data_IF_701127507117
#
_entry.id   IF_701127507117
#
_cell.length_a   1.000
_cell.length_b   1.000
_cell.length_c   1.000
_cell.angle_alpha   90.00
_cell.angle_beta   90.00
_cell.angle_gamma   90.00
#
_symmetry.space_group_name_H-M   'P 1'
#
loop_
_entity.id
_entity.type
_entity.pdbx_description
1 polymer ?
#
# COMPACT_ATOMS: atom_id res chain seq x y z
N UNK A 1 23.68 9.16 6.74
CA UNK A 1 22.68 9.32 5.99
C UNK A 1 21.48 8.40 6.39
N UNK A 2 20.63 8.61 6.49
CA UNK A 2 18.99 7.65 6.65
C UNK A 2 19.52 7.14 5.57
N UNK A 3 19.91 6.10 5.24
CA UNK A 3 19.73 5.28 3.91
C UNK A 3 18.03 4.85 3.92
N UNK A 4 17.25 5.64 3.99
CA UNK A 4 16.01 5.26 3.83
C UNK A 4 15.63 4.37 2.89
N UNK A 5 15.38 3.00 2.70
CA UNK A 5 15.56 1.87 1.80
C UNK A 5 13.73 1.86 1.33
N UNK A 6 12.94 3.48 1.82
CA UNK A 6 11.56 3.51 2.02
C UNK A 6 11.53 4.49 0.14
N UNK A 7 10.33 4.63 -0.42
CA UNK A 7 9.93 4.74 -1.36
C UNK A 7 8.65 5.70 -0.96
N UNK A 8 7.67 6.34 -1.30
CA UNK A 8 6.45 7.38 -1.22
C UNK A 8 6.50 8.46 -2.03
N UNK A 9 5.02 8.21 -2.38
CA UNK A 9 4.08 8.96 -3.05
C UNK A 9 3.26 9.72 -2.41
N UNK A 10 2.91 11.15 -2.78
CA UNK A 10 1.83 11.67 -2.74
C UNK A 10 1.45 12.22 -3.84
N UNK A 11 0.28 12.13 -4.00
CA UNK A 11 -0.79 12.26 -5.61
C UNK A 11 -1.70 13.68 -4.45
N UNK A 12 -1.68 14.82 -5.53
CA UNK A 12 -2.46 15.56 -5.24
C UNK A 12 -3.59 15.44 -6.68
N UNK A 13 -4.91 16.30 -6.42
CA UNK A 13 -5.84 16.29 -7.44
C UNK A 13 -5.57 18.06 -8.40
N UNK A 14 -5.46 17.82 -9.89
CA UNK A 14 -5.43 18.50 -10.52
C UNK A 14 -6.66 19.96 -10.05
N UNK A 15 -7.62 19.45 -10.04
CA UNK A 15 -8.67 20.58 -9.73
C UNK A 15 -8.80 21.02 -8.44
N UNK A 16 -8.21 21.01 -7.58
CA UNK A 16 -8.47 21.59 -6.33
C UNK A 16 -6.95 21.79 -5.40
N UNK A 17 -5.69 21.17 -6.01
CA UNK A 17 -4.73 20.92 -5.49
C UNK A 17 -4.73 20.15 -3.80
N UNK A 18 -5.78 18.89 -3.87
CA UNK A 18 -5.77 19.06 -2.53
C UNK A 18 -5.15 17.55 -2.62
N UNK A 19 -4.53 16.93 -1.49
CA UNK A 19 -4.45 15.28 -1.56
C UNK A 19 -5.17 14.47 -1.92
N UNK A 20 -4.85 13.93 -2.70
CA UNK A 20 -6.35 12.81 -3.36
C UNK A 20 -5.39 10.88 -2.92
N UNK A 21 -3.96 11.14 -2.71
CA UNK A 21 -3.58 9.98 -1.79
C UNK A 21 -2.10 10.16 -1.57
N UNK A 22 -2.01 9.01 -0.88
CA UNK A 22 -0.31 8.78 -0.33
C UNK A 22 -0.52 7.11 -0.66
N UNK A 23 1.43 7.26 -0.36
CA UNK A 23 1.60 5.53 -0.40
C UNK A 23 3.02 5.58 0.21
N UNK A 24 3.80 4.51 0.62
CA UNK A 24 5.03 3.83 0.49
C UNK A 24 5.25 2.97 0.32
N UNK A 25 6.46 2.38 0.31
CA UNK A 25 7.10 1.14 0.25
C UNK A 25 8.49 1.35 0.77
N UNK A 26 8.66 -0.14 1.68
CA UNK A 26 9.85 -0.63 2.15
C UNK A 26 10.93 -1.31 2.07
N UNK A 27 11.99 -1.26 1.75
CA UNK A 27 13.06 -2.73 1.02
C UNK A 27 13.58 -3.47 2.49
N UNK A 28 13.43 -4.28 2.79
CA UNK A 28 13.98 -5.26 3.71
C UNK A 28 15.43 -5.72 3.55
N UNK A 29 16.87 -5.54 3.61
CA UNK A 29 17.58 -5.98 3.15
C UNK A 29 17.78 -7.24 3.81
N UNK A 30 17.29 -8.03 4.47
CA UNK A 30 17.38 -9.66 4.86
C UNK A 30 17.09 -10.49 3.88
N UNK A 31 15.94 -10.22 3.17
CA UNK A 31 15.61 -10.73 2.35
C UNK A 31 14.78 -10.09 0.55
N UNK A 32 15.12 -8.97 0.55
CA UNK A 32 15.06 -8.23 -0.25
C UNK A 32 13.37 -7.97 -0.87
N UNK A 33 12.57 -7.81 0.52
CA UNK A 33 11.48 -8.08 0.42
C UNK A 33 11.11 -6.69 0.27
N UNK A 34 10.10 -6.39 -0.27
CA UNK A 34 9.43 -4.81 -0.62
C UNK A 34 7.95 -5.04 -0.03
N UNK A 35 7.86 -3.98 1.24
CA UNK A 35 6.76 -4.24 1.64
C UNK A 35 6.21 -2.69 1.20
N UNK A 36 5.01 -2.92 0.69
CA UNK A 36 4.12 -1.88 0.11
C UNK A 36 3.06 -1.60 1.28
N UNK A 37 3.28 -0.45 1.66
CA UNK A 37 2.10 0.26 2.23
C UNK A 37 2.44 1.13 4.06
N UNK A 38 1.80 1.73 4.38
CA UNK A 38 0.17 2.17 3.86
C UNK A 38 0.34 3.04 2.36
N UNK A 39 -1.07 2.16 1.66
CA UNK A 39 -1.76 3.17 0.54
C UNK A 39 -3.28 3.45 0.78
N UNK A 40 -2.98 4.63 0.77
CA UNK A 40 -4.40 5.36 0.75
C UNK A 40 -4.78 6.44 -0.66
N UNK A 41 -6.34 5.91 -1.51
CA UNK A 41 -6.20 7.20 -2.38
C UNK A 41 -7.80 7.30 -1.86
N UNK A 42 -7.83 8.32 -2.76
CA UNK A 42 -9.53 8.35 -3.18
C UNK A 42 -9.96 7.87 -3.90
N UNK A 43 -9.42 7.13 -5.09
CA UNK A 43 -9.91 6.08 -6.17
C UNK A 43 -8.75 5.17 -6.42
N UNK A 44 -9.35 4.14 -7.77
CA UNK A 44 -8.25 3.29 -7.77
C UNK A 44 -7.15 3.40 -8.87
N UNK A 45 -7.56 4.36 -9.48
CA UNK A 45 -6.56 4.91 -10.27
C UNK A 45 -5.83 5.88 -9.81
N UNK A 46 -6.00 6.44 -8.75
CA UNK A 46 -4.53 7.10 -7.95
C UNK A 46 -3.95 6.27 -7.28
N UNK A 47 -4.49 5.46 -6.45
CA UNK A 47 -3.33 3.91 -5.93
C UNK A 47 -3.08 3.31 -6.66
N UNK A 48 -3.34 3.03 -8.06
CA UNK A 48 -2.57 2.58 -9.03
C UNK A 48 -1.56 3.70 -9.99
N UNK A 49 -1.81 4.87 -10.19
CA UNK A 49 -0.83 5.99 -10.58
C UNK A 49 0.53 6.08 -9.29
N UNK A 50 0.06 6.22 -8.23
CA UNK A 50 0.69 6.40 -6.90
C UNK A 50 1.83 4.89 -6.72
N UNK A 51 1.05 3.96 -7.46
CA UNK A 51 2.11 2.55 -7.40
C UNK A 51 3.25 2.59 -8.72
N UNK A 52 2.50 2.79 -9.66
CA UNK A 52 3.27 2.80 -10.68
C UNK A 52 4.81 3.69 -10.61
N UNK A 53 4.80 4.75 -9.92
CA UNK A 53 5.45 5.73 -9.91
C UNK A 53 6.79 5.04 -8.59
N UNK A 54 6.02 4.63 -7.52
CA UNK A 54 6.86 4.02 -6.39
C UNK A 54 8.06 2.67 -7.47
N UNK A 55 7.37 2.17 -8.26
CA UNK A 55 7.85 0.78 -8.77
C UNK A 55 8.90 1.33 -10.03
N UNK A 56 8.38 2.75 -11.06
CA UNK A 56 9.76 3.36 -11.46
C UNK A 56 10.92 4.24 -10.30
N UNK A 57 10.43 4.41 -9.08
CA UNK A 57 11.80 4.82 -8.05
C UNK A 57 12.48 3.72 -7.62
N UNK A 58 11.74 2.68 -7.61
CA UNK A 58 12.48 1.76 -6.61
C UNK A 58 13.15 1.05 -7.97
N UNK A 59 12.77 0.66 -9.00
CA UNK A 59 13.97 0.33 -10.44
C UNK A 59 14.79 1.35 -10.62
N UNK A 60 14.97 2.80 -10.64
CA UNK A 60 15.90 3.77 -10.90
C UNK A 60 16.79 3.86 -9.70
N UNK A 61 16.09 3.11 -8.54
CA UNK A 61 17.12 2.97 -7.39
C UNK A 61 18.30 2.29 -7.23
N UNK A 62 18.03 0.89 -8.40
CA UNK A 62 18.80 -0.34 -9.06
C UNK A 62 18.98 -1.15 -7.42
N UNK A 63 17.97 -0.67 -6.28
CA UNK A 63 17.81 -1.74 -5.21
C UNK A 63 16.84 -3.10 -6.08
N UNK A 64 17.63 -4.49 -5.70
CA UNK A 64 16.96 -5.93 -5.99
C UNK A 64 15.78 -6.09 -5.10
N UNK A 65 14.67 -6.57 -5.55
CA UNK A 65 13.34 -6.83 -4.96
C UNK A 65 13.29 -8.15 -4.94
N UNK A 66 13.20 -9.18 -4.33
CA UNK A 66 12.98 -10.39 -4.44
C UNK A 66 11.29 -10.64 -4.75
N UNK A 67 10.80 -10.18 -3.76
CA UNK A 67 9.46 -10.30 -3.54
C UNK A 67 8.57 -8.55 -3.09
N UNK A 68 7.32 -8.50 -3.58
CA UNK A 68 6.31 -7.65 -3.18
C UNK A 68 5.41 -8.29 -2.39
N UNK A 69 5.22 -7.64 -0.90
CA UNK A 69 4.22 -8.07 0.03
C UNK A 69 3.32 -6.75 -0.03
N UNK A 70 2.14 -7.33 -0.24
CA UNK A 70 1.12 -5.87 -0.25
C UNK A 70 -0.21 -6.63 1.32
N UNK A 71 -0.42 -6.26 2.18
CA UNK A 71 -1.37 -6.49 3.26
C UNK A 71 -2.61 -5.76 2.33
N UNK A 72 -3.57 -6.54 2.86
CA UNK A 72 -5.44 -6.15 2.46
C UNK A 72 -6.11 -6.16 3.57
N UNK A 73 -7.37 -5.20 3.43
CA UNK A 73 -8.16 -5.41 4.25
C UNK A 73 -9.59 -6.60 3.78
N UNK A 74 -9.68 -7.27 4.45
CA UNK A 74 -11.02 -7.90 4.27
C UNK A 74 -12.40 -7.36 3.34
N UNK A 75 -12.61 -5.90 4.44
CA UNK A 75 -13.45 -4.97 4.17
C UNK A 75 -13.49 -4.27 3.48
N UNK A 76 -12.34 -3.61 2.49
CA UNK A 76 -12.33 -3.04 1.30
C UNK A 76 -12.84 -3.42 -0.04
N UNK A 77 -13.38 -3.13 -0.58
CA UNK A 77 -14.18 -4.02 -1.90
C UNK A 77 -13.18 -3.83 -2.59
N UNK A 78 -12.02 -3.10 -2.32
CA UNK A 78 -10.74 -2.88 -3.95
C UNK A 78 -10.06 -3.62 -3.67
N UNK A 79 -9.71 -3.74 -2.31
CA UNK A 79 -8.56 -4.16 -1.41
C UNK A 79 -7.64 -5.16 -2.48
N UNK A 80 -8.12 -5.94 -3.74
CA UNK A 80 -6.47 -6.37 -4.34
C UNK A 80 -6.68 -5.97 -5.90
N UNK A 81 -8.39 -5.61 -5.86
CA UNK A 81 -8.64 -5.08 -7.59
C UNK A 81 -7.89 -3.88 -8.09
N UNK A 82 -7.03 -3.05 -6.73
CA UNK A 82 -6.15 -2.11 -7.59
C UNK A 82 -5.09 -2.52 -8.19
N UNK A 83 -4.62 -3.43 -7.58
CA UNK A 83 -3.31 -4.09 -8.20
C UNK A 83 -3.12 -5.11 -9.42
N UNK A 84 -4.40 -5.06 -9.96
CA UNK A 84 -4.90 -6.48 -10.81
C UNK A 84 -4.09 -6.00 -12.30
N UNK A 85 -4.10 -4.57 -12.62
CA UNK A 85 -3.09 -4.03 -13.94
C UNK A 85 -1.95 -4.33 -13.78
N UNK A 86 -1.29 -4.54 -12.57
CA UNK A 86 0.17 -4.90 -12.43
C UNK A 86 0.78 -6.37 -12.33
N UNK A 87 -0.40 -7.14 -12.36
CA UNK A 87 0.47 -8.74 -11.67
C UNK A 87 0.34 -9.82 -13.34
N UNK A 88 0.73 -10.04 -13.33
CA UNK A 88 1.50 -10.85 -14.35
C UNK A 88 0.56 -12.52 -14.08
N UNK A 89 0.81 -13.11 -13.37
CA UNK A 89 0.31 -14.53 -12.19
C UNK A 89 -0.73 -14.17 -11.45
N UNK A 90 -1.40 -15.43 -10.96
CA UNK A 90 -2.60 -15.39 -10.35
C UNK A 90 -1.88 -15.42 -8.98
N UNK A 91 -2.79 -14.14 -8.12
CA UNK A 91 -2.04 -13.92 -6.74
C UNK A 91 -2.47 -15.21 -6.20
N UNK A 92 -0.89 -15.35 -5.11
CA UNK A 92 -1.20 -16.66 -3.64
C UNK A 92 -1.54 -15.88 -2.76
N UNK A 93 -2.40 -15.99 -2.03
CA UNK A 93 -3.20 -15.25 -0.74
C UNK A 93 -2.51 -16.53 0.33
N UNK A 94 -1.97 -15.51 1.27
CA UNK A 94 -1.27 -16.23 2.23
C UNK A 94 -2.27 -15.59 3.66
N UNK A 95 -3.10 -16.19 4.69
CA UNK A 95 -3.44 -15.78 6.13
C UNK A 95 -2.40 -15.12 6.86
N UNK A 96 -2.03 -14.05 6.98
CA UNK A 96 -1.03 -13.99 8.12
C UNK A 96 -1.23 -14.06 9.50
N UNK A 97 -2.46 -13.21 9.85
CA UNK A 97 -2.95 -13.01 11.35
C UNK A 97 -4.52 -12.69 11.19
N UNK A 98 -4.99 -13.57 12.18
CA UNK A 98 -6.23 -12.62 12.70
C UNK A 98 -6.01 -10.91 13.41
N UNK A 99 -7.12 -10.39 13.36
CA UNK A 99 -7.32 -9.10 13.63
C UNK A 99 -7.20 -8.74 15.21
N UNK A 100 -5.84 -8.01 15.94
CA UNK A 100 -5.33 -7.85 17.32
C UNK A 100 -6.58 -6.88 17.23
N UNK A 101 -7.54 -5.91 18.23
CA UNK A 101 -7.22 -4.54 19.06
C UNK A 101 -7.41 -4.86 20.78
N UNK A 102 -6.76 -3.54 20.75
CA UNK A 102 -6.26 -3.32 22.67
C UNK A 102 -7.49 -2.75 22.97
N UNK A 103 -7.90 -1.88 22.40
CA UNK A 103 -8.74 -0.85 22.74
C UNK A 103 -9.84 -0.48 22.77
N UNK A 104 -9.95 0.15 21.17
CA UNK A 104 -11.27 1.10 20.73
C UNK A 104 -11.03 1.26 19.10
N UNK A 105 -11.97 1.38 18.11
CA UNK A 105 -12.14 1.43 16.79
C UNK A 105 -12.12 3.21 16.45
N UNK A 106 -10.84 3.90 16.57
CA UNK A 106 -11.41 5.73 16.00
C UNK A 106 -12.84 5.71 15.10
N UNK A 107 -13.16 6.48 15.63
CA UNK A 107 -14.69 6.67 14.59
C UNK A 107 -14.07 7.88 13.89
N UNK A 108 -14.58 7.85 12.25
CA UNK A 108 -14.32 8.86 11.58
C UNK A 108 -13.21 8.22 10.16
N UNK A 109 -13.07 6.99 10.33
CA UNK A 109 -12.19 6.09 9.41
C UNK A 109 -12.78 6.38 7.91
N UNK A 110 -12.17 6.43 6.98
CA UNK A 110 -13.14 6.22 5.39
C UNK A 110 -12.46 4.89 4.96
N UNK A 111 -12.72 3.46 5.49
CA UNK A 111 -12.12 2.62 5.37
C UNK A 111 -12.09 1.93 3.66
N UNK A 112 -12.55 2.66 3.01
CA UNK A 112 -13.06 2.57 1.92
C UNK A 112 -11.59 3.24 0.82
N UNK A 113 -11.23 3.97 1.82
CA UNK A 113 -9.97 4.63 0.93
C UNK A 113 -8.40 3.97 1.09
N UNK A 114 -8.63 2.93 2.29
CA UNK A 114 -7.19 1.95 2.51
C UNK A 114 -7.41 0.73 1.48
N UNK A 115 -6.31 1.34 0.85
CA UNK A 115 -5.81 -0.61 0.07
C UNK A 115 -4.93 -0.97 0.16
N UNK A 116 -3.78 -0.48 1.18
CA UNK A 116 -3.04 -0.84 1.88
C UNK A 116 -2.58 -0.58 3.47
N UNK A 117 -3.09 -1.48 4.31
CA UNK A 117 -2.56 -0.69 5.58
C UNK A 117 -0.94 -0.82 5.83
N UNK A 118 -0.75 -0.23 6.65
CA UNK A 118 0.93 -0.15 7.53
C UNK A 118 0.73 -1.40 8.18
N UNK A 119 0.43 -2.07 8.90
CA UNK A 119 0.42 -3.32 10.15
C UNK A 119 -0.75 -4.30 9.28
N UNK A 120 -0.94 -5.21 9.65
CA UNK A 120 -1.80 -6.22 10.20
C UNK A 120 -2.82 -5.85 10.95
N UNK A 121 -2.95 -4.66 11.25
CA UNK A 121 -4.10 -4.07 11.99
C UNK A 121 -4.95 -2.96 10.93
N UNK A 122 -6.16 -3.32 10.60
CA UNK A 122 -7.54 -2.89 9.72
C UNK A 122 -8.61 -3.20 10.34
N UNK A 123 -9.50 -2.32 11.39
CA UNK A 123 -10.32 -1.84 12.04
C UNK A 123 -11.71 -2.66 11.07
N UNK A 124 -12.23 -3.99 12.35
CA UNK A 124 -13.86 -4.23 12.06
C UNK A 124 -14.37 -3.26 13.02
N UNK A 125 -15.85 -3.29 12.31
CA UNK A 125 -16.87 -3.21 13.35
C UNK A 125 -17.91 -4.33 12.48
#
# INVERSE_FOLDING_TARGET
MLDRDGFAKVAYSDKDGKVCGIGQSIIYENKMDCNIGPLYADEPRVAQTIFSHMLNDIQQSGKKVSRFEVRSAQMAPNSFRWLSPFLKCEQKRSHICNLVYKHSVPKNIAFEKVYCPTHAQLFMV
#
